data_IF_174665597809
#
_entry.id   IF_174665597809
#
_cell.length_a   1.000
_cell.length_b   1.000
_cell.length_c   1.000
_cell.angle_alpha   90.00
_cell.angle_beta   90.00
_cell.angle_gamma   90.00
#
_symmetry.space_group_name_H-M   'P 1'
#
loop_
_entity.id
_entity.type
_entity.pdbx_description
1 polymer ?
#
# COMPACT_ATOMS: atom_id res chain seq x y z
N UNK A 1 41.09 8.69 65.99
CA UNK A 1 42.18 8.14 65.11
C UNK A 1 42.09 7.40 64.07
N UNK A 2 41.82 7.07 62.78
CA UNK A 2 42.23 5.88 62.07
C UNK A 2 40.29 5.59 61.65
N UNK A 3 39.88 5.65 60.61
CA UNK A 3 40.65 6.10 58.93
C UNK A 3 39.54 5.53 58.11
N UNK A 4 39.52 7.11 56.66
CA UNK A 4 38.16 6.86 56.05
C UNK A 4 38.48 6.99 54.76
N UNK A 5 38.46 5.53 54.13
CA UNK A 5 38.87 4.52 52.83
C UNK A 5 38.09 5.52 52.14
N UNK A 6 38.61 6.10 51.09
CA UNK A 6 37.84 6.49 50.21
C UNK A 6 37.98 5.79 48.83
N UNK A 7 36.88 4.78 48.61
CA UNK A 7 37.06 3.98 47.47
C UNK A 7 36.70 4.68 46.25
N UNK A 8 37.34 5.21 45.31
CA UNK A 8 36.94 5.79 44.08
C UNK A 8 36.86 4.42 42.92
N UNK A 9 35.50 4.37 42.70
CA UNK A 9 35.20 3.35 41.76
C UNK A 9 34.81 3.99 40.41
N UNK A 10 35.77 4.01 39.26
CA UNK A 10 35.83 4.61 38.48
C UNK A 10 35.36 3.32 36.98
N UNK A 11 33.94 3.41 36.85
CA UNK A 11 33.34 2.44 36.24
C UNK A 11 33.28 3.14 35.01
N UNK A 12 33.87 2.44 33.87
CA UNK A 12 34.12 2.85 32.28
C UNK A 12 33.01 1.70 31.76
N UNK A 13 32.06 2.21 31.61
CA UNK A 13 30.69 1.63 31.20
C UNK A 13 31.26 2.25 29.25
N UNK A 14 31.96 0.60 28.89
CA UNK A 14 31.80 0.94 27.24
C UNK A 14 30.58 0.72 26.94
N UNK A 15 30.25 1.20 26.11
CA UNK A 15 28.85 1.71 24.93
C UNK A 15 29.22 0.61 23.63
N UNK A 16 28.24 -0.68 24.55
CA UNK A 16 27.79 -1.39 23.10
C UNK A 16 26.98 -0.50 22.54
N UNK A 17 27.08 -0.13 21.01
CA UNK A 17 26.48 0.23 19.71
C UNK A 17 25.94 -0.82 19.51
N UNK A 18 24.40 -1.43 20.06
CA UNK A 18 23.51 -2.10 19.15
C UNK A 18 23.17 -2.05 17.91
N UNK A 19 24.27 -2.62 16.72
CA UNK A 19 23.12 -2.47 15.45
C UNK A 19 22.13 -3.19 15.45
N UNK A 20 20.89 -2.27 15.70
CA UNK A 20 20.09 -3.02 15.66
C UNK A 20 19.24 -2.96 13.81
N UNK A 21 19.64 -4.33 13.28
CA UNK A 21 19.36 -4.73 12.18
C UNK A 21 17.25 -4.36 11.93
N UNK A 22 17.33 -2.99 11.31
CA UNK A 22 15.92 -3.46 11.01
C UNK A 22 14.91 -4.12 10.04
N UNK A 23 14.92 -5.50 11.00
CA UNK A 23 14.48 -6.89 9.99
C UNK A 23 12.95 -6.10 10.07
N UNK A 24 12.86 -6.05 7.95
CA UNK A 24 11.80 -5.65 7.56
C UNK A 24 10.84 -6.77 8.69
N UNK A 25 9.70 -6.24 9.29
CA UNK A 25 8.69 -7.35 9.84
C UNK A 25 7.52 -7.62 8.94
N UNK A 26 8.22 -8.68 8.05
CA UNK A 26 6.95 -8.96 7.05
C UNK A 26 6.22 -10.61 7.97
N UNK A 27 5.40 -9.63 9.00
CA UNK A 27 4.41 -10.44 10.11
C UNK A 27 3.73 -11.32 8.76
N UNK A 28 3.66 -12.38 9.27
CA UNK A 28 2.93 -13.40 8.74
C UNK A 28 1.27 -13.07 8.39
N UNK A 29 0.69 -12.46 7.25
CA UNK A 29 -0.47 -11.79 6.88
C UNK A 29 -1.32 -12.99 7.11
N UNK A 30 -2.43 -13.33 7.94
CA UNK A 30 -3.39 -14.07 8.28
C UNK A 30 -3.70 -15.08 6.56
N UNK A 31 -3.11 -16.30 6.72
CA UNK A 31 -2.67 -17.36 5.56
C UNK A 31 -3.77 -17.23 4.19
N UNK A 32 -5.37 -17.25 5.19
CA UNK A 32 -6.42 -17.87 4.38
C UNK A 32 -7.54 -17.13 4.25
N UNK A 33 -7.33 -15.80 4.39
CA UNK A 33 -8.32 -15.00 3.49
C UNK A 33 -7.92 -14.65 2.38
N UNK A 34 -9.02 -15.10 1.55
CA UNK A 34 -9.35 -15.08 0.20
C UNK A 34 -9.56 -13.44 0.01
N UNK A 35 -8.59 -12.70 -0.18
CA UNK A 35 -8.47 -11.37 0.01
C UNK A 35 -8.59 -10.93 -1.74
N UNK A 36 -9.89 -10.32 -1.79
CA UNK A 36 -10.09 -9.97 -3.49
C UNK A 36 -10.23 -8.04 -3.01
N UNK A 37 -9.81 -7.59 -4.22
CA UNK A 37 -9.89 -6.45 -4.64
C UNK A 37 -10.54 -6.11 -5.88
N UNK A 38 -11.99 -5.35 -5.88
CA UNK A 38 -12.49 -5.22 -7.52
C UNK A 38 -12.88 -3.91 -7.08
N UNK A 39 -13.71 -3.61 -8.63
CA UNK A 39 -14.60 -2.30 -9.21
C UNK A 39 -16.10 -2.92 -8.81
N UNK A 40 -16.47 -1.94 -8.11
CA UNK A 40 -18.29 -2.30 -7.59
C UNK A 40 -19.48 -2.05 -8.99
N UNK A 41 -18.72 -0.69 -9.37
CA UNK A 41 -19.85 -0.71 -10.60
C UNK A 41 -19.36 -0.55 -11.95
N UNK A 42 -18.52 -0.36 -12.38
CA UNK A 42 -17.15 -0.25 -13.62
C UNK A 42 -16.96 -1.55 -14.43
N UNK A 43 -17.54 -2.07 -15.06
CA UNK A 43 -16.98 -3.25 -15.83
C UNK A 43 -16.35 -3.16 -17.10
N UNK A 44 -15.67 -4.44 -17.05
CA UNK A 44 -14.37 -4.42 -18.53
C UNK A 44 -15.71 -4.38 -19.88
N UNK A 45 -14.70 -3.12 -19.95
CA UNK A 45 -15.30 -3.27 -21.78
C UNK A 45 -16.71 -1.89 -21.36
N UNK A 46 -16.94 -1.54 -20.64
CA UNK A 46 -17.71 -0.35 -20.53
C UNK A 46 -17.88 1.59 -20.69
N UNK A 47 -18.57 1.71 -21.80
CA UNK A 47 -17.96 3.24 -22.16
C UNK A 47 -19.04 4.08 -21.00
N UNK A 48 -17.89 4.99 -20.55
CA UNK A 48 -17.86 6.17 -19.62
C UNK A 48 -17.80 7.23 -20.19
N UNK A 49 -18.58 8.08 -19.37
CA UNK A 49 -18.63 10.16 -19.57
C UNK A 49 -16.73 9.83 -19.51
N UNK A 50 -16.01 11.53 -20.17
CA UNK A 50 -14.84 11.68 -19.81
C UNK A 50 -14.86 11.94 -18.28
N UNK A 51 -15.38 12.30 -17.96
CA UNK A 51 -15.59 12.51 -16.17
C UNK A 51 -15.74 11.26 -15.63
N UNK A 52 -15.94 10.38 -14.70
CA UNK A 52 -17.35 9.43 -13.85
C UNK A 52 -16.29 8.97 -13.33
N UNK A 53 -17.28 8.21 -12.21
CA UNK A 53 -16.95 8.01 -10.76
C UNK A 53 -16.49 6.36 -10.88
N UNK A 54 -15.39 6.32 -10.07
CA UNK A 54 -15.09 4.37 -9.83
C UNK A 54 -14.99 4.42 -8.51
N UNK A 55 -15.27 3.12 -8.22
CA UNK A 55 -15.69 2.78 -6.68
C UNK A 55 -14.77 1.44 -6.79
N UNK A 56 -13.98 1.02 -5.85
CA UNK A 56 -13.57 -0.14 -5.33
C UNK A 56 -13.76 -0.51 -3.79
N UNK A 57 -13.58 -1.96 -4.13
CA UNK A 57 -14.14 -2.84 -3.33
C UNK A 57 -13.34 -3.68 -2.57
N UNK A 58 -13.50 -4.20 -1.37
CA UNK A 58 -11.81 -4.88 -0.67
C UNK A 58 -13.08 -6.43 0.02
N UNK A 59 -12.46 -7.38 -0.04
CA UNK A 59 -12.97 -8.73 0.88
C UNK A 59 -11.94 -9.04 1.36
N UNK A 60 -12.12 -9.13 2.66
CA UNK A 60 -11.19 -10.40 3.63
C UNK A 60 -10.13 -9.14 4.05
N UNK A 61 -9.76 -8.30 3.98
CA UNK A 61 -9.26 -7.25 4.58
C UNK A 61 -9.65 -6.19 4.74
N UNK A 62 -9.49 -5.52 5.96
CA UNK A 62 -10.02 -3.91 6.40
C UNK A 62 -9.09 -2.68 5.49
N UNK A 63 -9.74 -1.86 5.34
CA UNK A 63 -9.27 -0.55 4.89
C UNK A 63 -8.46 0.33 6.05
N UNK A 64 -7.28 0.61 5.70
CA UNK A 64 -6.65 1.66 6.87
C UNK A 64 -5.64 2.85 6.24
N UNK A 65 -5.83 4.02 6.73
CA UNK A 65 -4.71 5.26 6.39
C UNK A 65 -3.33 4.65 6.45
N UNK A 66 -2.74 4.96 5.29
CA UNK A 66 -1.11 4.91 5.24
C UNK A 66 -0.45 5.28 6.23
N UNK A 67 0.81 4.59 6.86
CA UNK A 67 1.35 4.74 7.98
C UNK A 67 0.42 4.23 9.70
N UNK A 68 -0.96 3.77 8.79
CA UNK A 68 -1.33 3.26 10.09
C UNK A 68 -1.27 1.38 9.93
N UNK A 69 -0.02 0.52 11.00
CA UNK A 69 0.50 -0.45 10.99
C UNK A 69 -0.76 -1.21 11.83
N UNK A 70 -1.53 -2.06 11.12
CA UNK A 70 -2.94 -2.53 11.24
C UNK A 70 -2.60 -4.21 10.93
N UNK A 71 -2.56 -5.27 11.75
CA UNK A 71 -2.96 -6.50 10.91
C UNK A 71 -3.72 -7.00 9.80
N UNK A 72 -3.71 -7.14 8.56
CA UNK A 72 -4.84 -7.96 7.95
C UNK A 72 -5.87 -6.28 7.31
N UNK A 73 -5.10 -5.26 7.07
CA UNK A 73 -5.10 -4.21 5.74
C UNK A 73 -5.04 -3.52 5.05
N UNK A 74 -4.79 -2.78 4.42
CA UNK A 74 -4.58 -1.91 3.47
C UNK A 74 -5.20 -0.71 2.88
N UNK A 75 -4.80 -0.11 1.92
CA UNK A 75 -5.18 0.59 1.23
C UNK A 75 -5.44 0.79 -0.05
N UNK A 76 -6.19 1.19 -1.12
CA UNK A 76 -6.13 1.13 -2.57
C UNK A 76 -5.22 2.29 -3.83
N UNK A 77 -4.44 1.34 -4.69
CA UNK A 77 -4.07 1.84 -5.73
C UNK A 77 -4.60 1.57 -6.73
N UNK A 78 -4.80 2.95 -7.74
CA UNK A 78 -5.52 2.36 -9.28
C UNK A 78 -4.13 2.66 -9.95
N UNK A 79 -4.16 1.64 -10.89
CA UNK A 79 -3.39 1.99 -12.19
C UNK A 79 -3.86 1.82 -13.23
N UNK A 80 -3.54 2.99 -13.76
CA UNK A 80 -4.28 3.52 -14.94
C UNK A 80 -3.48 3.35 -16.80
N UNK A 81 -3.48 2.81 -17.63
CA UNK A 81 -2.94 2.45 -18.44
C UNK A 81 -1.05 1.55 -18.15
N UNK A 82 -1.01 1.04 -17.20
CA UNK A 82 0.45 0.68 -16.71
C UNK A 82 0.45 -0.43 -17.46
N UNK A 83 1.26 -0.91 -18.53
CA UNK A 83 1.38 -1.99 -18.85
C UNK A 83 2.73 -2.70 -18.45
N UNK A 84 3.75 -1.87 -17.81
CA UNK A 84 4.73 -2.44 -16.95
C UNK A 84 4.91 -1.72 -15.36
N UNK A 85 4.58 -2.92 -14.47
CA UNK A 85 4.56 -2.96 -13.10
C UNK A 85 5.86 -2.25 -13.17
N UNK A 86 5.99 -1.43 -11.99
CA UNK A 86 7.22 -1.06 -10.79
C UNK A 86 7.96 -2.09 -10.13
N UNK A 87 8.76 -2.17 -9.51
CA UNK A 87 9.04 -2.88 -8.61
C UNK A 87 8.36 -2.87 -7.40
N UNK A 88 7.14 -3.83 -6.94
CA UNK A 88 5.94 -3.79 -5.96
C UNK A 88 6.77 -4.34 -4.43
N UNK A 89 8.12 -4.78 -4.36
CA UNK A 89 8.63 -4.43 -3.34
C UNK A 89 9.25 -3.12 -2.75
N UNK A 90 8.87 -2.58 -3.22
CA UNK A 90 9.22 -0.90 -2.60
C UNK A 90 7.81 -0.20 -2.64
N UNK A 91 8.43 1.03 -2.33
CA UNK A 91 6.94 1.95 -2.41
C UNK A 91 6.55 2.47 -3.28
N UNK A 92 5.77 2.15 -3.93
CA UNK A 92 4.86 2.55 -5.41
C UNK A 92 4.85 4.15 -5.67
N UNK A 93 5.99 4.24 -6.69
CA UNK A 93 5.92 5.60 -7.20
C UNK A 93 4.37 6.50 -7.35
N UNK A 94 4.12 7.50 -7.06
CA UNK A 94 2.95 7.96 -7.14
C UNK A 94 3.35 8.75 -8.89
N UNK A 95 2.45 8.55 -9.94
CA UNK A 95 2.59 9.35 -10.70
C UNK A 95 0.80 9.71 -11.34
N UNK A 96 1.22 9.93 -12.86
CA UNK A 96 -0.39 9.92 -13.16
C UNK A 96 -1.17 8.79 -13.42
N UNK A 97 -0.28 7.85 -13.46
CA UNK A 97 -0.41 6.21 -13.99
C UNK A 97 -0.95 5.58 -12.71
N UNK A 98 -0.35 6.09 -11.52
CA UNK A 98 0.05 5.27 -10.31
C UNK A 98 -1.07 6.15 -8.86
N UNK A 99 -2.24 6.31 -9.05
CA UNK A 99 -2.75 7.02 -8.33
C UNK A 99 -3.00 5.91 -6.48
N UNK A 100 -3.11 7.01 -5.63
CA UNK A 100 -2.76 6.62 -3.96
C UNK A 100 -4.04 6.84 -3.42
N UNK A 101 -5.06 6.06 -2.70
CA UNK A 101 -5.89 6.24 -1.97
C UNK A 101 -5.06 5.60 -0.75
N UNK A 102 -4.04 6.61 0.03
CA UNK A 102 -3.54 6.26 1.24
C UNK A 102 -4.67 6.86 2.36
N UNK A 103 -5.63 7.61 2.02
CA UNK A 103 -6.45 8.05 3.11
C UNK A 103 -7.53 7.04 3.54
N UNK A 104 -7.70 5.54 2.98
CA UNK A 104 -8.13 4.71 2.93
C UNK A 104 -9.76 5.08 2.20
N UNK A 105 -9.84 5.34 1.05
CA UNK A 105 -10.68 6.29 0.41
C UNK A 105 -10.84 4.87 -0.71
N UNK A 106 -12.61 4.90 -0.76
CA UNK A 106 -13.07 3.83 -1.83
C UNK A 106 -13.64 3.86 -2.98
N UNK A 107 -13.36 5.32 -3.06
CA UNK A 107 -13.99 5.79 -4.51
C UNK A 107 -13.29 6.88 -4.68
N UNK A 108 -13.64 7.49 -6.22
CA UNK A 108 -12.75 8.42 -6.77
C UNK A 108 -13.98 9.17 -7.93
N UNK A 109 -13.95 10.40 -8.28
CA UNK A 109 -13.88 10.64 -9.79
C UNK A 109 -12.72 10.95 -10.85
N UNK A 110 -12.83 10.38 -11.77
CA UNK A 110 -11.10 10.10 -12.52
C UNK A 110 -12.16 10.76 -13.63
N UNK A 111 -10.97 11.53 -14.23
CA UNK A 111 -11.37 11.91 -15.40
C UNK A 111 -10.03 11.64 -16.53
N UNK A 112 -9.94 11.22 -17.87
CA UNK A 112 -9.47 10.50 -18.78
C UNK A 112 -9.47 11.28 -20.00
N UNK A 113 -8.72 11.31 -20.87
CA UNK A 113 -9.07 11.83 -22.47
C UNK A 113 -9.67 10.46 -22.88
N UNK A 114 -10.57 10.95 -24.14
CA UNK A 114 -11.00 9.89 -24.94
C UNK A 114 -10.16 8.53 -25.39
N UNK A 115 -10.83 7.86 -25.54
CA UNK A 115 -10.04 6.00 -26.17
C UNK A 115 -10.29 5.20 -25.38
N UNK A 116 -9.26 4.12 -25.57
CA UNK A 116 -9.82 3.30 -24.67
C UNK A 116 -8.14 3.24 -23.73
N UNK A 117 -8.85 2.78 -21.97
CA UNK A 117 -7.89 2.65 -21.16
C UNK A 117 -8.08 1.37 -20.45
N UNK A 118 -6.86 1.11 -19.72
CA UNK A 118 -7.15 -0.05 -19.30
C UNK A 118 -6.80 0.28 -17.43
N UNK A 119 -7.27 -0.39 -16.49
CA UNK A 119 -7.54 0.58 -14.71
C UNK A 119 -7.24 -1.35 -14.21
N UNK A 120 -6.52 -0.83 -13.11
CA UNK A 120 -6.33 -2.08 -12.40
C UNK A 120 -6.00 -2.15 -10.88
N UNK A 121 -6.79 -1.84 -9.73
CA UNK A 121 -6.81 -1.86 -8.68
C UNK A 121 -5.11 -2.80 -8.28
N UNK A 122 -4.62 -2.30 -6.91
CA UNK A 122 -3.73 -2.73 -6.27
C UNK A 122 -3.63 -2.77 -4.80
N UNK A 123 -4.05 -3.14 -4.22
CA UNK A 123 -3.82 -3.41 -2.49
C UNK A 123 -2.13 -3.37 -2.15
N UNK A 124 -2.00 -1.85 -1.66
CA UNK A 124 -0.95 -1.60 -0.76
C UNK A 124 -0.85 -1.63 0.60
N UNK A 125 0.19 -2.14 1.23
CA UNK A 125 0.35 -1.95 2.49
C UNK A 125 0.18 -0.45 3.69
N UNK A 126 0.55 -0.53 4.58
CA UNK A 126 0.83 0.91 5.26
C UNK A 126 2.12 1.50 4.87
N UNK A 127 2.90 1.22 4.26
CA UNK A 127 4.16 1.95 3.57
C UNK A 127 3.92 2.14 2.31
N UNK A 128 2.85 1.69 1.24
CA UNK A 128 2.08 1.62 -0.08
C UNK A 128 2.92 0.77 -0.53
N UNK A 129 3.53 -0.06 0.00
CA UNK A 129 4.38 -1.54 -0.58
C UNK A 129 3.21 -2.35 -0.84
N UNK A 130 3.50 -3.31 -1.98
CA UNK A 130 2.54 -4.16 -2.22
C UNK A 130 2.16 -5.10 -1.18
N UNK A 131 1.70 -6.25 -1.13
CA UNK A 131 1.48 -7.06 0.11
C UNK A 131 2.71 -8.36 -0.99
N UNK A 132 3.77 -9.18 0.43
CA UNK A 132 4.35 -9.85 -0.37
C UNK A 132 3.89 -11.07 -1.53
N UNK A 133 2.68 -11.32 -1.47
CA UNK A 133 1.78 -11.94 -2.42
C UNK A 133 0.99 -10.36 -3.49
N UNK A 134 1.21 -9.75 -4.26
CA UNK A 134 0.46 -8.87 -4.09
C UNK A 134 -1.36 -9.42 -4.81
N UNK A 135 -1.99 -8.48 -3.94
CA UNK A 135 -3.79 -8.74 -4.18
C UNK A 135 -3.54 -7.35 -5.54
N UNK A 136 -4.15 -7.92 -6.22
CA UNK A 136 -5.20 -7.19 -7.69
C UNK A 136 -6.19 -7.94 -7.75
N UNK A 137 -6.86 -6.32 -8.37
CA UNK A 137 -7.97 -6.68 -9.15
C UNK A 137 -7.82 -7.43 -10.53
N UNK A 138 -8.91 -7.42 -11.18
CA UNK A 138 -8.86 -8.33 -12.60
C UNK A 138 -8.81 -6.80 -13.25
N UNK A 139 -7.48 -6.83 -14.58
CA UNK A 139 -7.63 -5.99 -15.24
C UNK A 139 -8.95 -5.41 -16.05
N UNK A 140 -9.63 -4.51 -15.98
CA UNK A 140 -10.36 -4.10 -16.80
C UNK A 140 -9.95 -3.07 -18.06
N UNK A 141 -10.45 -2.91 -18.84
CA UNK A 141 -10.64 -2.02 -20.47
C UNK A 141 -11.99 -1.25 -19.86
N UNK A 142 -12.02 0.07 -20.15
CA UNK A 142 -12.79 0.83 -20.39
C UNK A 142 -12.79 2.02 -21.35
N UNK A 143 -13.70 2.39 -21.99
CA UNK A 143 -13.83 3.19 -23.43
C UNK A 143 -14.69 4.60 -23.02
N UNK A 144 -13.48 5.67 -23.12
CA UNK A 144 -13.82 6.62 -22.38
C UNK A 144 -14.56 7.64 -24.04
N UNK A 145 -15.69 8.18 -23.92
CA UNK A 145 -16.31 8.91 -24.87
C UNK A 145 -15.45 10.29 -25.09
N UNK A 146 -15.70 10.30 -26.96
CA UNK A 146 -15.75 11.91 -27.39
C UNK A 146 -16.21 13.04 -26.43
#
# INVERSE_FOLDING_TARGET
MKRITLLLCLCLVSSNLVIQAYDADNKPMKKDADVKIYFIELNNGQTVSKTFTVKFGLEGFGIAPAGTDKENTGHHHLLIDTKELPDLSKMLPATDKIIHFGGGQTETELTLEPGKHTLQLLLGDYQHIAHAKPIFSKKITIIVKE
#
